data_IF_711717884665
#
_entry.id   IF_711717884665
#
_cell.length_a   1.000
_cell.length_b   1.000
_cell.length_c   1.000
_cell.angle_alpha   90.00
_cell.angle_beta   90.00
_cell.angle_gamma   90.00
#
_symmetry.space_group_name_H-M   'P 1'
#
loop_
_entity.id
_entity.type
_entity.pdbx_description
1 polymer ?
#
# COMPACT_ATOMS: atom_id res chain seq x y z
N UNK A 1 22.48 -27.09 54.74
CA UNK A 1 21.41 -28.12 54.01
C UNK A 1 20.61 -26.62 53.72
N UNK A 2 21.35 -25.24 53.01
CA UNK A 2 20.47 -24.59 52.48
C UNK A 2 20.70 -23.72 51.00
N UNK A 3 21.18 -25.32 50.17
CA UNK A 3 21.45 -24.99 48.57
C UNK A 3 20.12 -25.37 48.00
N UNK A 4 19.36 -26.61 47.99
CA UNK A 4 18.40 -26.45 47.31
C UNK A 4 17.27 -25.24 46.85
N UNK A 5 17.25 -24.23 48.08
CA UNK A 5 16.63 -23.50 47.86
C UNK A 5 16.97 -22.04 46.75
N UNK A 6 17.60 -21.93 46.65
CA UNK A 6 18.63 -20.86 45.85
C UNK A 6 18.71 -21.37 44.23
N UNK A 7 18.42 -22.75 43.85
CA UNK A 7 18.31 -23.51 42.88
C UNK A 7 17.18 -23.51 42.60
N UNK A 8 16.24 -23.58 43.19
CA UNK A 8 14.26 -23.15 43.33
C UNK A 8 13.92 -21.89 42.79
N UNK A 9 14.40 -20.97 42.98
CA UNK A 9 14.30 -19.58 42.79
C UNK A 9 15.24 -19.08 41.37
N UNK A 10 16.55 -20.00 41.23
CA UNK A 10 16.93 -19.42 39.87
C UNK A 10 15.88 -20.19 38.80
N UNK A 11 15.52 -21.43 38.49
CA UNK A 11 14.45 -21.97 37.79
C UNK A 11 13.39 -20.77 37.68
N UNK A 12 13.02 -20.36 38.61
CA UNK A 12 11.50 -20.15 38.67
C UNK A 12 11.65 -18.35 37.90
N UNK A 13 12.74 -17.98 38.15
CA UNK A 13 13.44 -16.63 37.04
C UNK A 13 13.32 -17.12 35.62
N UNK A 14 13.86 -18.27 35.03
CA UNK A 14 14.01 -18.95 34.13
C UNK A 14 12.49 -18.80 33.31
N UNK A 15 11.58 -19.36 34.30
CA UNK A 15 9.76 -19.63 33.28
C UNK A 15 9.68 -18.51 33.21
N UNK A 16 9.56 -17.45 33.74
CA UNK A 16 8.95 -16.13 33.37
C UNK A 16 9.18 -15.39 32.09
N UNK A 17 9.92 -15.82 30.99
CA UNK A 17 10.09 -15.26 29.85
C UNK A 17 9.39 -16.47 28.96
N UNK A 18 8.41 -16.08 28.34
CA UNK A 18 7.87 -16.46 27.23
C UNK A 18 6.28 -16.64 27.09
N UNK A 19 5.65 -15.65 27.12
CA UNK A 19 4.16 -15.85 26.81
C UNK A 19 4.38 -14.24 25.23
N UNK A 20 4.95 -14.86 24.08
CA UNK A 20 4.32 -14.46 22.92
C UNK A 20 2.63 -14.11 23.10
N UNK A 21 2.11 -13.11 23.55
CA UNK A 21 0.98 -12.39 23.07
C UNK A 21 1.35 -12.52 21.58
N UNK A 22 0.37 -13.77 20.81
CA UNK A 22 0.44 -13.59 19.53
C UNK A 22 -1.10 -12.29 19.69
N UNK A 23 -0.86 -11.16 19.30
CA UNK A 23 -1.87 -9.92 18.78
C UNK A 23 -2.24 -10.57 17.41
N UNK A 24 -3.23 -10.85 17.51
CA UNK A 24 -3.92 -11.22 16.39
C UNK A 24 -3.48 -10.08 14.98
N UNK A 25 -2.78 -10.00 13.92
CA UNK A 25 -2.29 -9.08 13.24
C UNK A 25 -3.12 -8.48 12.16
N UNK A 26 -3.95 -7.51 12.42
CA UNK A 26 -5.34 -7.30 11.80
C UNK A 26 -4.44 -6.96 10.20
N UNK A 27 -4.85 -7.52 9.82
CA UNK A 27 -4.62 -7.31 8.02
C UNK A 27 -5.71 -6.27 7.38
N UNK A 28 -4.73 -4.98 7.58
CA UNK A 28 -5.07 -3.40 7.18
C UNK A 28 -5.36 -3.38 5.74
N UNK A 29 -5.19 -4.85 4.57
CA UNK A 29 -4.95 -4.19 2.94
C UNK A 29 -6.81 -4.68 3.04
N UNK A 30 -7.71 -6.07 3.62
CA UNK A 30 -8.08 -5.87 3.44
C UNK A 30 -9.25 -4.71 3.20
N UNK A 31 -9.61 -3.60 3.70
CA UNK A 31 -9.80 -2.69 3.69
C UNK A 31 -9.31 -1.52 2.09
N UNK A 32 -8.29 -1.79 1.54
CA UNK A 32 -8.11 -0.81 0.50
C UNK A 32 -8.45 -1.42 -0.42
N UNK A 33 -9.44 -0.14 -1.16
CA UNK A 33 -9.66 -0.48 -2.39
C UNK A 33 -8.87 0.23 -3.48
N UNK A 34 -7.72 0.16 -4.00
CA UNK A 34 -6.99 1.07 -5.06
C UNK A 34 -7.59 1.39 -6.32
N UNK A 35 -8.96 1.12 -6.72
CA UNK A 35 -10.00 2.04 -7.45
C UNK A 35 -11.01 2.97 -7.27
N UNK A 36 -10.48 3.23 -5.99
CA UNK A 36 -11.47 4.53 -5.41
C UNK A 36 -10.60 5.77 -5.77
N UNK A 37 -12.38 6.43 -6.45
CA UNK A 37 -11.67 7.71 -7.73
C UNK A 37 -10.96 7.53 -9.14
N UNK A 38 -11.00 5.96 -9.47
CA UNK A 38 -10.53 5.91 -10.82
C UNK A 38 -11.98 5.82 -11.63
N UNK A 39 -12.96 6.18 -11.81
CA UNK A 39 -13.92 6.53 -12.21
C UNK A 39 -14.46 7.74 -12.55
N UNK A 40 -15.51 7.90 -13.33
CA UNK A 40 -16.04 9.20 -13.45
C UNK A 40 -15.21 10.84 -13.49
N UNK A 41 -15.34 11.75 -12.51
CA UNK A 41 -14.53 12.86 -12.51
C UNK A 41 -13.49 12.36 -10.97
N UNK A 42 -13.26 11.15 -10.82
CA UNK A 42 -12.26 11.33 -9.48
C UNK A 42 -10.98 11.33 -9.77
N UNK A 43 -10.18 10.89 -11.08
CA UNK A 43 -9.64 11.17 -11.76
C UNK A 43 -7.95 11.02 -10.76
N UNK A 44 -8.44 9.51 -10.22
CA UNK A 44 -6.80 8.47 -9.37
C UNK A 44 -6.73 8.06 -9.75
N UNK A 45 -5.26 7.42 -10.12
CA UNK A 45 -4.80 6.08 -10.51
C UNK A 45 -4.48 5.08 -9.69
N UNK A 46 -4.69 3.31 -9.42
CA UNK A 46 -5.36 2.94 -8.79
C UNK A 46 -3.14 2.45 -8.27
N UNK A 47 -2.10 2.92 -8.84
CA UNK A 47 -0.66 2.86 -8.19
C UNK A 47 -0.70 3.08 -6.58
N UNK A 48 0.60 2.01 -6.19
CA UNK A 48 0.65 2.32 -4.87
C UNK A 48 1.58 3.45 -4.33
N UNK A 49 1.52 4.14 -4.02
CA UNK A 49 2.97 5.27 -3.83
C UNK A 49 3.14 5.39 -2.33
N UNK A 50 4.69 5.13 -2.27
CA UNK A 50 5.16 5.93 -0.88
C UNK A 50 5.13 7.20 -0.46
N UNK A 51 5.20 7.51 0.89
CA UNK A 51 4.89 9.02 1.01
C UNK A 51 6.24 9.72 0.98
N UNK A 52 6.32 10.80 -0.01
CA UNK A 52 6.93 11.42 -0.56
C UNK A 52 7.81 10.45 -1.67
N UNK A 53 7.73 9.71 -1.95
CA UNK A 53 7.89 9.04 -3.05
C UNK A 53 7.72 9.76 -3.93
N UNK A 54 8.84 9.19 -5.34
CA UNK A 54 8.69 9.98 -6.52
C UNK A 54 8.26 9.17 -7.47
N UNK A 55 8.01 7.89 -7.61
CA UNK A 55 7.78 7.30 -8.64
C UNK A 55 6.45 6.78 -8.43
N UNK A 56 5.33 6.39 -8.78
CA UNK A 56 3.97 6.49 -8.71
C UNK A 56 3.69 5.81 -9.83
N UNK A 57 4.19 4.40 -9.73
CA UNK A 57 3.89 3.06 -11.12
C UNK A 57 2.21 2.70 -11.13
N UNK A 58 1.93 2.89 -12.39
CA UNK A 58 0.60 2.86 -12.30
C UNK A 58 0.37 2.50 -14.20
N UNK A 59 -0.70 1.90 -14.07
CA UNK A 59 -1.18 1.09 -15.65
C UNK A 59 -1.77 2.91 -16.01
N UNK A 60 -1.76 2.65 -17.62
CA UNK A 60 -2.01 4.05 -18.44
C UNK A 60 -2.96 3.24 -19.62
N UNK A 61 -4.19 3.85 -19.77
CA UNK A 61 -5.19 3.59 -20.69
C UNK A 61 -4.78 3.84 -22.27
N UNK A 62 -4.15 5.04 -22.27
CA UNK A 62 -3.51 5.39 -23.74
C UNK A 62 -5.07 6.12 -24.32
N UNK A 63 -5.72 6.42 -24.17
CA UNK A 63 -6.69 7.05 -24.56
C UNK A 63 -6.53 8.64 -23.99
N UNK A 64 -6.95 9.92 -24.61
CA UNK A 64 -7.19 11.04 -24.77
C UNK A 64 -8.90 10.96 -24.17
N UNK A 65 -8.71 12.28 -23.22
CA UNK A 65 -10.18 12.34 -22.41
C UNK A 65 -9.93 13.00 -21.31
N UNK A 66 -10.78 14.38 -20.76
CA UNK A 66 -10.75 14.65 -19.45
C UNK A 66 -10.83 13.54 -18.33
N UNK A 67 -11.97 12.53 -18.25
CA UNK A 67 -11.97 12.07 -17.51
C UNK A 67 -10.27 10.62 -17.07
N UNK A 68 -9.44 11.13 -17.91
CA UNK A 68 -8.55 10.29 -17.69
C UNK A 68 -7.13 11.05 -17.65
N UNK A 69 -6.97 12.11 -16.89
CA UNK A 69 -5.93 12.98 -16.79
C UNK A 69 -5.07 12.53 -16.09
N UNK A 70 -5.41 11.36 -15.21
CA UNK A 70 -4.51 10.46 -13.97
C UNK A 70 -4.11 9.51 -15.07
N UNK A 71 -4.18 9.22 -16.17
CA UNK A 71 -3.42 8.20 -17.32
C UNK A 71 -4.53 7.04 -16.96
N UNK A 72 -5.40 6.46 -16.07
CA UNK A 72 -6.22 5.35 -15.85
C UNK A 72 -7.49 5.94 -15.59
N UNK A 73 -8.56 5.02 -16.39
CA UNK A 73 -9.79 5.27 -15.75
C UNK A 73 -10.97 4.23 -16.43
N UNK A 74 -10.91 3.35 -14.85
CA UNK A 74 -11.97 2.06 -14.32
C UNK A 74 -12.70 1.61 -15.70
N UNK A 75 -13.49 1.85 -16.46
CA UNK A 75 -14.11 1.77 -16.99
C UNK A 75 -13.51 1.22 -18.25
N UNK A 76 -12.33 1.73 -18.90
CA UNK A 76 -11.39 1.64 -19.99
C UNK A 76 -11.65 -0.09 -19.91
N UNK A 77 -11.26 -0.49 -21.00
CA UNK A 77 -11.48 -1.81 -21.44
C UNK A 77 -9.92 -2.40 -21.76
N UNK A 78 -8.96 -1.71 -21.82
CA UNK A 78 -7.40 -1.63 -22.55
C UNK A 78 -6.43 -0.84 -21.67
N UNK A 79 -5.47 -1.64 -21.70
CA UNK A 79 -3.97 -1.10 -21.06
C UNK A 79 -3.51 -0.93 -21.84
N UNK A 80 -2.68 0.34 -22.33
CA UNK A 80 -1.72 0.49 -23.08
C UNK A 80 -0.29 0.37 -22.61
N UNK A 81 -0.26 0.66 -21.58
CA UNK A 81 1.11 0.20 -20.73
C UNK A 81 1.11 1.04 -19.53
N UNK A 82 2.10 1.57 -18.79
CA UNK A 82 2.50 1.45 -17.32
C UNK A 82 3.73 2.46 -17.16
N UNK A 83 3.33 4.09 -16.90
CA UNK A 83 3.97 5.07 -16.52
C UNK A 83 4.71 5.19 -15.05
N UNK A 84 5.79 5.59 -14.91
CA UNK A 84 6.21 5.96 -13.44
C UNK A 84 5.80 6.76 -12.99
N UNK A 85 5.13 8.15 -13.66
CA UNK A 85 4.64 9.35 -12.73
C UNK A 85 3.37 9.61 -13.26
N UNK A 86 2.62 9.05 -12.22
CA UNK A 86 1.14 9.75 -11.78
C UNK A 86 0.73 11.27 -11.48
N UNK A 87 -0.07 12.42 -11.59
CA UNK A 87 -0.89 12.99 -10.88
C UNK A 87 -2.24 12.82 -10.28
N UNK A 88 -3.10 12.54 -8.92
CA UNK A 88 -3.98 12.43 -9.06
C UNK A 88 -4.48 14.09 -9.24
N UNK A 89 -6.06 14.04 -8.98
CA UNK A 89 -6.54 15.31 -9.31
C UNK A 89 -6.83 15.78 -10.97
N UNK A 90 -7.62 17.19 -11.10
CA UNK A 90 -8.11 17.85 -12.10
C UNK A 90 -7.12 19.18 -12.16
N UNK A 91 -6.84 18.96 -13.55
CA UNK A 91 -5.72 20.86 -13.94
C UNK A 91 -4.61 20.99 -14.21
N UNK A 92 -3.84 19.75 -14.65
CA UNK A 92 -2.75 19.21 -15.19
C UNK A 92 -2.42 17.95 -16.28
N UNK A 93 -2.49 18.20 -17.18
CA UNK A 93 -1.68 16.83 -17.79
C UNK A 93 -0.67 15.95 -16.97
N UNK A 94 -0.98 14.74 -17.60
CA UNK A 94 0.33 13.98 -16.55
C UNK A 94 1.13 13.90 -17.41
N UNK A 95 2.53 13.96 -16.95
CA UNK A 95 3.82 13.74 -17.40
C UNK A 95 4.23 12.63 -17.52
N UNK A 96 3.36 12.07 -19.05
CA UNK A 96 4.25 10.95 -19.80
C UNK A 96 5.69 10.71 -19.69
N UNK A 97 6.31 10.24 -19.05
CA UNK A 97 8.05 10.55 -19.24
C UNK A 97 8.71 9.30 -19.79
N UNK A 98 7.94 7.84 -19.03
CA UNK A 98 8.57 6.65 -19.86
C UNK A 98 7.86 6.10 -19.76
N UNK A 99 7.43 5.14 -20.50
CA UNK A 99 6.11 3.75 -20.76
C UNK A 99 7.16 2.95 -21.38
#
# INVERSE_FOLDING_TARGET
>A
MKTPIYLLLIVCIFASCNTKQTQAEIDYTSYVNPFIGTDFTGNTYPGAQAPFGMVQLSPDNGLPGWDRISGYFYPDSTIAGFSHTHLSGTGAGDLYDIS
#
